data_IF_440772235762
#
_entry.id   IF_440772235762
#
_cell.length_a   1.000
_cell.length_b   1.000
_cell.length_c   1.000
_cell.angle_alpha   90.00
_cell.angle_beta   90.00
_cell.angle_gamma   90.00
#
_symmetry.space_group_name_H-M   'P 1'
#
loop_
_entity.id
_entity.type
_entity.pdbx_description
1 polymer ?
#
# COMPACT_ATOMS: atom_id res chain seq x y z
N UNK A 1 -0.81 8.61 -12.78
CA UNK A 1 -1.26 8.18 -11.46
C UNK A 1 -1.90 9.11 -10.10
N UNK A 2 -2.98 9.22 -9.53
CA UNK A 2 -3.11 10.19 -7.98
C UNK A 2 -2.13 9.60 -7.09
N UNK A 3 -1.72 10.56 -6.51
CA UNK A 3 -0.84 10.15 -5.67
C UNK A 3 -1.44 9.82 -4.45
N UNK A 4 -0.58 9.00 -3.61
CA UNK A 4 -1.62 8.07 -1.95
C UNK A 4 -1.19 8.56 -0.89
N UNK A 5 -2.11 8.84 -0.07
CA UNK A 5 -2.40 9.52 0.85
C UNK A 5 -1.38 8.73 2.62
N UNK A 6 -0.73 9.67 3.09
CA UNK A 6 -0.23 8.48 4.31
C UNK A 6 -1.67 8.25 5.10
N UNK A 7 -1.51 6.41 5.45
CA UNK A 7 -2.76 6.40 5.86
C UNK A 7 -3.32 5.56 5.13
N UNK A 8 -3.01 5.72 3.66
CA UNK A 8 -4.02 4.82 2.60
C UNK A 8 -3.60 3.07 2.53
N UNK A 9 -4.66 2.36 2.93
CA UNK A 9 -4.42 1.08 2.70
C UNK A 9 -4.65 0.62 0.91
N UNK A 10 -3.17 0.12 0.70
CA UNK A 10 -3.32 -0.50 -0.34
C UNK A 10 -2.57 -2.15 -0.27
N UNK A 11 -3.12 -2.68 -1.83
CA UNK A 11 -2.38 -3.92 -2.12
C UNK A 11 -0.90 -4.25 -3.06
N UNK A 12 -0.20 -5.13 -2.40
CA UNK A 12 0.99 -4.69 -3.73
C UNK A 12 0.40 -6.26 -5.17
N UNK A 13 0.84 -5.29 -6.01
CA UNK A 13 0.50 -6.24 -7.26
C UNK A 13 1.81 -6.13 -8.29
N UNK A 14 2.79 -6.05 -7.81
CA UNK A 14 4.24 -6.50 -8.98
C UNK A 14 5.29 -5.90 -8.20
N UNK A 15 6.28 -6.58 -8.27
CA UNK A 15 8.16 -6.86 -7.95
C UNK A 15 7.90 -8.44 -7.40
N UNK A 16 8.52 -8.19 -6.49
CA UNK A 16 8.78 -9.68 -5.65
C UNK A 16 7.93 -10.98 -5.79
N UNK A 17 7.96 -11.39 -6.18
CA UNK A 17 6.40 -13.12 -6.04
C UNK A 17 5.94 -12.92 -4.87
N UNK A 18 6.64 -13.18 -3.79
CA UNK A 18 6.50 -13.51 -2.65
C UNK A 18 5.28 -11.89 -1.89
N UNK A 19 5.34 -10.67 -2.61
CA UNK A 19 5.07 -9.61 -1.76
C UNK A 19 3.79 -9.38 -2.47
N UNK A 20 3.28 -10.23 -3.64
CA UNK A 20 2.28 -9.73 -4.57
C UNK A 20 1.16 -10.25 -3.52
N UNK A 21 0.19 -9.29 -3.33
CA UNK A 21 -1.32 -9.55 -2.39
C UNK A 21 -1.15 -9.26 -1.25
N UNK A 22 0.48 -8.47 -0.83
CA UNK A 22 0.11 -8.03 0.70
C UNK A 22 -0.49 -6.92 0.95
N UNK A 23 -1.25 -6.54 1.81
CA UNK A 23 -2.32 -5.25 2.21
C UNK A 23 -1.13 -4.69 3.13
N UNK A 24 -1.00 -3.18 2.38
CA UNK A 24 0.26 -2.70 3.48
C UNK A 24 -0.66 -1.12 3.71
N UNK A 25 -0.13 -0.37 4.23
CA UNK A 25 -0.49 0.72 4.61
C UNK A 25 0.65 1.54 4.19
N UNK A 26 0.08 3.14 3.28
CA UNK A 26 1.57 3.96 3.52
C UNK A 26 1.85 4.59 4.42
N UNK A 27 3.18 4.98 4.72
CA UNK A 27 3.32 5.95 5.93
C UNK A 27 3.77 7.34 5.80
N UNK A 28 5.01 7.17 4.22
CA UNK A 28 5.09 8.08 3.49
C UNK A 28 5.18 8.44 2.34
N UNK A 29 5.16 9.52 1.45
CA UNK A 29 5.46 10.02 0.43
C UNK A 29 7.08 10.84 -0.03
N UNK A 30 7.65 9.78 -0.56
CA UNK A 30 9.06 10.38 -0.44
C UNK A 30 9.70 10.97 -1.95
N UNK A 31 8.76 11.05 -2.74
CA UNK A 31 9.31 11.48 -4.25
C UNK A 31 10.29 10.53 -4.66
N UNK A 32 11.37 11.29 -5.43
CA UNK A 32 12.51 10.54 -6.26
C UNK A 32 13.68 10.20 -5.04
N UNK A 33 13.50 8.99 -5.04
CA UNK A 33 15.64 8.66 -4.36
C UNK A 33 15.89 7.53 -4.50
N UNK A 34 17.00 7.83 -4.81
CA UNK A 34 17.81 6.99 -5.35
C UNK A 34 17.31 6.60 -6.83
N UNK A 35 17.06 4.78 -6.66
CA UNK A 35 16.68 4.40 -7.77
C UNK A 35 15.12 4.06 -8.32
N UNK A 36 14.74 4.92 -7.42
CA UNK A 36 12.96 4.94 -7.18
C UNK A 36 12.39 6.22 -7.82
N UNK A 37 11.66 6.46 -9.07
CA UNK A 37 10.90 7.60 -9.64
C UNK A 37 9.67 8.41 -8.70
N UNK A 38 8.79 7.26 -8.41
CA UNK A 38 8.44 7.98 -7.47
C UNK A 38 8.06 7.08 -6.08
N UNK A 39 8.67 7.06 -4.66
CA UNK A 39 8.96 6.54 -3.95
C UNK A 39 7.71 6.48 -2.59
N UNK A 40 7.54 5.15 -1.95
CA UNK A 40 6.84 5.09 -1.15
C UNK A 40 7.40 4.50 0.04
N UNK A 41 7.46 4.94 1.13
CA UNK A 41 7.53 4.14 2.50
C UNK A 41 5.75 3.28 2.85
N UNK A 42 6.14 1.99 3.26
CA UNK A 42 4.89 1.27 3.40
C UNK A 42 5.16 0.59 4.40
N UNK A 43 4.12 0.18 5.50
CA UNK A 43 4.27 -1.20 6.23
C UNK A 43 3.14 -2.14 5.68
N UNK A 44 3.72 -3.26 6.53
CA UNK A 44 2.77 -4.93 6.03
C UNK A 44 1.34 -4.41 7.28
N UNK A 45 0.52 -4.95 6.86
CA UNK A 45 -0.57 -5.16 7.38
C UNK A 45 -1.87 -6.21 7.47
N UNK A 46 -1.19 -6.93 6.92
CA UNK A 46 -1.67 -8.80 6.68
C UNK A 46 -1.03 -9.20 7.25
N UNK A 47 -0.22 -9.09 8.30
CA UNK A 47 1.04 -10.17 9.29
C UNK A 47 1.91 -10.56 8.56
N UNK A 48 1.77 -10.65 7.31
CA UNK A 48 3.07 -11.69 6.57
C UNK A 48 4.06 -10.21 6.20
N UNK A 49 5.21 -10.51 6.84
CA UNK A 49 6.54 -9.18 6.42
C UNK A 49 7.43 -10.02 4.98
N UNK A 50 7.75 -8.62 4.95
CA UNK A 50 8.36 -8.49 3.31
C UNK A 50 9.84 -9.54 3.64
N UNK A 51 9.89 -10.56 2.87
CA UNK A 51 11.35 -11.47 2.77
C UNK A 51 12.32 -10.37 2.65
N UNK A 52 13.00 -9.27 2.48
CA UNK A 52 13.68 -8.73 1.94
C UNK A 52 14.09 -7.56 2.79
N UNK A 53 15.41 -7.56 3.84
CA UNK A 53 16.44 -6.32 4.04
C UNK A 53 17.24 -6.09 2.99
N UNK A 54 17.49 -4.66 3.29
CA UNK A 54 18.42 -3.92 3.02
C UNK A 54 19.74 -4.13 3.21
N UNK A 55 20.58 -4.38 3.37
CA UNK A 55 22.13 -4.77 3.95
C UNK A 55 22.36 -3.34 4.18
N UNK A 56 22.44 -2.43 3.02
CA UNK A 56 23.00 -0.84 3.19
C UNK A 56 21.93 -0.38 3.18
N UNK A 57 22.72 1.37 3.41
CA UNK A 57 22.10 2.52 2.85
C UNK A 57 21.93 2.42 1.25
N UNK A 58 22.54 2.04 0.97
CA UNK A 58 22.63 1.88 -1.06
C UNK A 58 21.32 1.37 -1.72
N UNK A 59 20.90 0.52 -1.25
CA UNK A 59 19.82 -0.46 -1.42
C UNK A 59 20.33 -1.43 -2.77
N UNK A 60 21.34 -1.95 -2.82
CA UNK A 60 22.32 -2.48 -3.52
C UNK A 60 22.37 -3.53 -2.95
N UNK A 61 22.52 -4.41 -1.98
CA UNK A 61 22.11 -5.51 -1.33
C UNK A 61 20.86 -6.17 -0.60
N UNK A 62 20.59 -6.67 -0.94
CA UNK A 62 19.41 -7.48 -0.34
C UNK A 62 20.18 -8.44 0.73
N UNK A 63 19.97 -8.78 1.95
CA UNK A 63 20.27 -9.75 3.19
C UNK A 63 19.05 -10.43 3.30
N UNK A 64 19.57 -11.84 4.15
CA UNK A 64 18.43 -12.66 4.21
C UNK A 64 17.38 -12.16 5.95
N UNK A 65 16.74 -11.51 5.38
CA UNK A 65 15.78 -11.41 7.06
C UNK A 65 14.14 -10.81 6.58
N UNK A 66 13.55 -10.57 7.54
CA UNK A 66 12.28 -10.20 7.18
C UNK A 66 12.16 -8.61 8.01
N UNK A 67 11.31 -7.76 7.58
CA UNK A 67 11.14 -6.31 7.62
C UNK A 67 9.54 -6.06 7.91
N UNK A 68 8.96 -5.48 8.60
CA UNK A 68 7.40 -5.03 8.79
C UNK A 68 7.20 -4.02 7.33
N UNK A 69 8.47 -2.83 7.40
CA UNK A 69 8.55 -1.54 6.51
C UNK A 69 9.19 -2.32 5.40
N UNK A 70 9.03 -1.34 4.62
CA UNK A 70 9.76 -1.58 2.99
C UNK A 70 9.22 -0.05 2.12
N UNK A 71 10.42 0.19 0.93
CA UNK A 71 10.37 0.76 0.16
C UNK A 71 9.50 0.58 -1.10
N UNK A 72 8.67 1.33 -1.75
CA UNK A 72 7.98 0.74 -2.93
C UNK A 72 8.21 1.71 -4.10
N UNK A 73 7.43 1.48 -5.30
CA UNK A 73 7.09 2.31 -6.26
C UNK A 73 5.59 2.58 -6.53
N UNK A 74 5.19 3.68 -6.70
CA UNK A 74 3.81 3.97 -6.96
C UNK A 74 3.25 2.72 -7.86
N UNK A 75 3.51 2.78 -8.90
CA UNK A 75 3.27 0.92 -9.84
C UNK A 75 3.02 0.11 -9.01
N UNK A 76 4.05 -0.36 -8.12
CA UNK A 76 3.33 -1.74 -7.40
C UNK A 76 2.75 -1.48 -6.74
N UNK A 77 2.04 -0.84 -6.46
CA UNK A 77 1.01 -0.67 -5.48
C UNK A 77 -0.61 -0.28 -5.21
N UNK A 78 -1.92 -1.05 -5.20
CA UNK A 78 -3.36 -0.17 -5.69
C UNK A 78 -3.94 0.56 -4.33
N UNK A 79 -4.25 1.62 -4.48
CA UNK A 79 -5.17 1.78 -3.46
C UNK A 79 -6.34 0.97 -3.35
N UNK A 80 -6.58 0.11 -2.00
CA UNK A 80 -7.84 -0.18 -1.79
C UNK A 80 -8.86 0.47 -1.83
N UNK A 81 -10.41 0.63 -2.52
CA UNK A 81 -11.08 1.09 -2.62
C UNK A 81 -11.85 0.75 -1.49
N UNK A 82 -12.30 1.77 -0.42
CA UNK A 82 -13.13 1.54 0.45
C UNK A 82 -14.30 1.53 -0.28
N UNK A 83 -15.13 0.05 -0.07
CA UNK A 83 -16.17 0.00 -0.63
C UNK A 83 -17.23 0.67 0.51
N UNK A 84 -18.30 1.17 0.20
CA UNK A 84 -19.13 1.82 1.35
C UNK A 84 -19.63 0.32 1.84
N UNK A 85 -19.51 0.64 3.39
CA UNK A 85 -19.84 -0.51 4.40
C UNK A 85 -21.70 -0.77 3.83
N UNK A 86 -22.08 -1.91 4.34
CA UNK A 86 -23.46 -2.37 3.87
C UNK A 86 -23.84 -1.42 4.80
N UNK A 87 -23.49 -0.45 5.97
CA UNK A 87 -24.10 0.19 7.13
C UNK A 87 -24.53 1.36 6.12
N UNK A 88 -23.41 2.43 5.04
CA UNK A 88 -23.75 3.09 4.18
C UNK A 88 -24.84 2.88 3.28
N UNK A 89 -25.17 1.84 2.09
CA UNK A 89 -25.29 1.53 1.14
C UNK A 89 -27.07 1.48 1.86
N UNK A 90 -27.46 0.55 2.91
CA UNK A 90 -28.72 0.97 3.91
C UNK A 90 -29.10 2.68 3.69
N UNK A 91 -28.51 3.51 4.17
CA UNK A 91 -28.59 4.99 4.11
C UNK A 91 -28.79 5.05 2.95
N UNK A 92 -28.22 5.72 1.82
CA UNK A 92 -28.57 5.85 0.48
C UNK A 92 -29.76 5.39 0.25
N UNK A 93 -30.54 3.97 0.59
CA UNK A 93 -31.09 3.33 0.08
C UNK A 93 -32.77 4.23 0.79
N UNK A 94 -32.53 4.85 1.95
CA UNK A 94 -33.97 5.03 2.96
C UNK A 94 -34.02 6.49 2.45
N UNK A 95 -33.16 7.43 1.89
CA UNK A 95 -33.12 8.62 1.64
C UNK A 95 -34.03 8.83 0.46
N UNK A 96 -33.62 7.61 -1.09
CA UNK A 96 -33.91 7.28 -2.09
C UNK A 96 -35.81 7.11 -1.75
N UNK A 97 -36.85 6.55 -0.61
CA UNK A 97 -37.71 6.16 -0.67
C UNK A 97 -38.53 6.85 -0.04
N UNK A 98 -37.73 7.94 1.09
CA UNK A 98 -38.32 9.04 1.69
C UNK A 98 -38.28 10.62 0.63
N UNK A 99 -37.74 10.31 -0.46
CA UNK A 99 -38.05 10.98 -1.92
C UNK A 99 -38.94 11.24 -2.49
N UNK A 100 -39.28 10.15 -2.22
CA UNK A 100 -40.49 9.09 -3.62
C UNK A 100 -41.89 8.72 -3.10
#
# INVERSE_FOLDING_TARGET
>A
MSVLNKGQRCIVIAGCPKNIGILVEVLDHLGEVKNYQDCYEIVTISGRPFPELWADDTHTRTVLGVSSNALTERYKIRPLIDLPSNADANQAKQEIVEMN
#
